data_IF_095080434337
#
_entry.id   IF_095080434337
#
_cell.length_a   1.000
_cell.length_b   1.000
_cell.length_c   1.000
_cell.angle_alpha   90.00
_cell.angle_beta   90.00
_cell.angle_gamma   90.00
#
_symmetry.space_group_name_H-M   'P 1'
#
loop_
_entity.id
_entity.type
_entity.pdbx_description
1 polymer ?
#
# COMPACT_ATOMS: atom_id res chain seq x y z
N UNK A 1 0.21 10.06 14.35
CA UNK A 1 1.38 11.41 13.93
C UNK A 1 1.22 11.89 12.92
N UNK A 2 1.95 13.05 12.51
CA UNK A 2 1.85 13.65 11.40
C UNK A 2 3.55 14.14 11.36
N UNK A 3 3.71 13.66 9.86
CA UNK A 3 5.40 14.40 9.75
C UNK A 3 5.71 14.04 8.18
N UNK A 4 6.64 14.99 7.28
CA UNK A 4 7.01 14.78 6.44
C UNK A 4 8.88 14.40 6.04
N UNK A 5 8.98 13.42 5.30
CA UNK A 5 10.17 12.45 4.72
C UNK A 5 10.63 13.22 3.38
N UNK A 6 11.59 13.12 2.87
CA UNK A 6 11.79 12.99 1.91
C UNK A 6 13.15 11.86 1.31
N UNK A 7 13.25 11.39 0.56
CA UNK A 7 13.97 10.04 0.21
C UNK A 7 14.67 10.03 -1.23
N UNK A 8 16.03 9.50 -1.40
CA UNK A 8 16.28 9.68 -2.56
C UNK A 8 16.58 8.23 -3.07
N UNK A 9 16.27 7.52 -4.43
CA UNK A 9 16.72 6.40 -4.60
C UNK A 9 16.70 6.51 -6.55
N UNK A 10 16.78 5.37 -6.90
CA UNK A 10 17.38 5.19 -8.77
C UNK A 10 16.82 3.93 -9.15
N UNK A 11 16.05 4.05 -10.37
CA UNK A 11 15.46 2.86 -10.90
C UNK A 11 16.59 2.47 -12.61
N UNK A 12 16.86 1.56 -12.34
CA UNK A 12 17.98 1.30 -13.80
C UNK A 12 16.68 0.09 -14.30
N UNK A 13 16.73 0.11 -15.64
CA UNK A 13 15.88 -1.12 -17.10
C UNK A 13 16.68 -1.19 -17.98
N UNK A 14 16.23 -2.42 -18.71
CA UNK A 14 17.00 -2.95 -19.85
C UNK A 14 15.31 -3.27 -20.48
N UNK A 15 15.67 -3.20 -22.13
CA UNK A 15 14.45 -3.89 -22.84
C UNK A 15 15.69 -4.35 -24.50
N UNK A 16 15.12 -5.69 -25.04
CA UNK A 16 15.41 -5.95 -25.47
C UNK A 16 14.06 -6.87 -26.49
N UNK A 17 14.56 -6.60 -27.76
CA UNK A 17 13.39 -7.18 -29.08
C UNK A 17 14.55 -8.43 -29.66
N UNK A 18 14.36 -9.54 -29.41
CA UNK A 18 15.37 -10.39 -29.99
C UNK A 18 14.27 -11.01 -31.87
N UNK A 19 13.04 -10.52 -31.38
CA UNK A 19 12.95 -10.39 -33.03
C UNK A 19 11.05 -9.33 -32.75
N UNK A 20 10.88 -8.82 -33.91
CA UNK A 20 10.22 -7.21 -34.15
C UNK A 20 8.66 -7.78 -33.16
N UNK A 21 8.57 -8.09 -33.21
CA UNK A 21 6.96 -9.44 -32.70
C UNK A 21 7.60 -9.67 -30.65
N UNK A 22 8.18 -9.71 -30.49
CA UNK A 22 8.19 -9.92 -29.19
C UNK A 22 9.40 -8.79 -28.45
N UNK A 23 9.05 -8.49 -27.38
CA UNK A 23 9.61 -7.59 -25.98
C UNK A 23 10.04 -8.31 -24.89
N UNK A 24 11.36 -7.97 -24.94
CA UNK A 24 11.39 -8.16 -23.36
C UNK A 24 12.18 -6.92 -22.35
N UNK A 25 11.50 -7.12 -21.23
CA UNK A 25 11.97 -6.04 -20.64
C UNK A 25 12.16 -6.27 -18.83
N UNK A 26 13.41 -5.66 -18.55
CA UNK A 26 13.27 -5.91 -16.49
C UNK A 26 13.85 -4.68 -16.40
N UNK A 27 13.13 -4.45 -15.09
CA UNK A 27 13.13 -2.87 -13.81
C UNK A 27 14.10 -3.35 -13.03
N UNK A 28 14.37 -2.73 -12.19
CA UNK A 28 14.85 -2.71 -10.87
C UNK A 28 14.58 -1.22 -10.69
N UNK A 29 14.27 -0.83 -9.45
CA UNK A 29 13.86 -0.06 -8.59
C UNK A 29 15.01 -0.06 -7.24
N UNK A 30 15.50 1.05 -6.50
CA UNK A 30 16.14 0.80 -5.59
C UNK A 30 15.50 0.98 -4.25
N UNK A 31 16.04 0.22 -3.21
CA UNK A 31 15.46 0.92 -1.44
C UNK A 31 15.60 1.98 -1.57
N UNK A 32 14.96 2.89 -0.95
CA UNK A 32 14.62 4.24 -0.17
C UNK A 32 14.30 3.80 1.32
N UNK A 33 15.40 5.29 1.65
CA UNK A 33 14.94 5.34 3.05
C UNK A 33 14.08 6.76 3.18
N UNK A 34 13.48 6.40 3.98
CA UNK A 34 12.58 7.79 4.37
C UNK A 34 12.92 8.05 6.12
N UNK A 35 13.24 9.08 6.70
CA UNK A 35 13.88 9.79 7.74
C UNK A 35 12.58 10.67 7.98
N UNK A 36 11.82 10.38 9.22
CA UNK A 36 10.86 11.31 9.80
C UNK A 36 11.25 11.88 11.00
N UNK A 37 12.15 13.22 11.12
CA UNK A 37 12.04 13.92 12.49
C UNK A 37 11.25 15.02 13.03
N UNK A 38 11.01 15.09 13.98
CA UNK A 38 10.25 16.01 14.81
C UNK A 38 8.53 15.63 14.25
N UNK A 39 7.99 14.55 13.92
CA UNK A 39 7.12 14.48 13.62
C UNK A 39 5.79 14.74 14.84
N UNK A 40 4.49 14.94 14.27
CA UNK A 40 4.21 15.75 15.71
C UNK A 40 3.06 15.11 16.00
N UNK A 41 2.93 14.60 17.44
CA UNK A 41 1.95 13.44 18.25
C UNK A 41 1.45 14.47 18.75
N UNK A 42 -0.07 13.97 18.72
CA UNK A 42 -1.04 14.68 19.30
C UNK A 42 -1.64 13.35 19.70
N UNK A 43 -2.23 13.34 21.23
CA UNK A 43 -3.07 13.07 21.83
C UNK A 43 -4.42 13.61 22.45
N UNK A 44 -5.19 12.92 22.24
CA UNK A 44 -6.70 13.41 22.73
C UNK A 44 -7.36 11.89 23.26
N UNK A 45 -7.71 12.57 24.69
CA UNK A 45 -8.22 11.66 25.43
C UNK A 45 -9.88 11.25 24.36
N UNK A 46 -9.94 9.86 24.69
CA UNK A 46 -11.33 9.12 23.88
C UNK A 46 -12.38 8.58 25.62
N UNK A 47 -13.40 9.51 25.41
CA UNK A 47 -14.18 9.61 26.86
C UNK A 47 -14.48 7.86 26.79
N UNK A 48 -14.59 7.18 27.99
CA UNK A 48 -14.52 6.14 28.22
C UNK A 48 -15.87 5.89 28.70
N UNK A 49 -16.64 6.57 29.45
CA UNK A 49 -17.58 6.45 30.03
C UNK A 49 -17.83 5.62 31.35
N UNK A 50 -16.90 5.38 31.89
CA UNK A 50 -16.68 4.79 32.83
C UNK A 50 -16.31 5.40 34.35
N UNK A 51 -17.62 4.43 35.21
CA UNK A 51 -17.17 5.41 36.57
C UNK A 51 -16.48 4.61 37.64
N UNK A 52 -15.28 4.91 38.28
CA UNK A 52 -14.88 4.41 39.39
C UNK A 52 -15.43 4.76 40.68
N UNK A 53 -15.46 3.47 41.41
CA UNK A 53 -16.05 3.79 42.48
C UNK A 53 -14.62 3.19 43.90
N UNK A 54 -15.48 3.59 45.38
CA UNK A 54 -14.27 3.43 46.18
C UNK A 54 -13.65 2.16 46.13
N UNK A 55 -12.14 2.03 46.41
CA UNK A 55 -11.60 0.55 46.14
C UNK A 55 -11.14 0.31 45.10
N UNK A 56 -11.31 0.87 43.93
CA UNK A 56 -10.99 0.66 42.33
C UNK A 56 -9.47 0.27 42.67
N UNK A 57 -8.43 -0.25 41.96
CA UNK A 57 -6.66 -0.45 42.29
C UNK A 57 -6.66 0.55 41.19
N UNK A 58 -7.45 0.96 40.31
CA UNK A 58 -6.70 2.14 39.45
C UNK A 58 -7.13 3.50 39.82
N UNK A 59 -7.31 3.99 41.18
CA UNK A 59 -7.62 5.27 41.72
C UNK A 59 -6.22 5.15 42.71
N UNK A 60 -5.68 6.59 41.76
CA UNK A 60 -4.44 6.99 42.53
C UNK A 60 -4.14 7.03 44.43
N UNK A 61 -3.25 6.40 45.34
CA UNK A 61 -3.72 5.62 46.33
C UNK A 61 -3.46 7.91 46.88
N UNK A 62 -4.75 7.64 47.61
CA UNK A 62 -4.80 9.58 48.32
C UNK A 62 -5.88 9.79 47.90
N UNK A 63 -6.53 9.57 46.75
CA UNK A 63 -7.58 10.48 46.12
C UNK A 63 -8.79 9.85 47.04
N UNK A 64 -9.63 11.01 47.44
CA UNK A 64 -10.67 10.61 47.85
C UNK A 64 -12.02 10.53 46.73
N UNK A 65 -12.11 9.22 46.65
CA UNK A 65 -13.44 9.05 46.00
C UNK A 65 -15.26 9.06 46.58
N UNK A 66 -15.86 9.97 46.29
CA UNK A 66 -17.35 9.71 46.94
C UNK A 66 -17.91 8.79 47.11
N UNK A 67 -18.87 8.24 47.29
CA UNK A 67 -19.76 7.31 47.45
C UNK A 67 -20.25 6.70 46.10
N UNK A 68 -20.77 7.96 45.09
CA UNK A 68 -21.73 8.25 43.78
C UNK A 68 -20.86 7.85 43.04
N UNK A 69 -18.87 7.52 43.28
CA UNK A 69 -17.78 7.32 41.97
C UNK A 69 -17.19 8.67 41.49
N UNK A 70 -16.59 8.49 40.72
CA UNK A 70 -15.22 9.31 40.19
C UNK A 70 -15.75 9.24 38.17
N UNK A 71 -15.64 9.98 37.46
CA UNK A 71 -15.58 9.27 36.15
C UNK A 71 -13.97 9.07 36.07
N UNK A 72 -13.64 8.18 35.12
CA UNK A 72 -12.21 7.19 34.94
C UNK A 72 -11.68 8.69 34.14
N UNK A 73 -12.64 8.87 33.46
CA UNK A 73 -11.76 10.25 32.03
C UNK A 73 -11.55 11.51 33.15
N UNK A 74 -11.93 11.91 34.31
CA UNK A 74 -11.25 12.81 34.68
C UNK A 74 -10.22 12.66 35.94
N UNK A 75 -9.97 11.59 35.93
CA UNK A 75 -8.82 10.80 36.48
C UNK A 75 -7.90 10.75 35.63
N UNK A 76 -8.04 10.51 34.40
CA UNK A 76 -7.12 9.94 33.75
C UNK A 76 -6.41 12.29 32.83
N UNK A 77 -7.81 13.20 33.34
CA UNK A 77 -7.65 14.40 32.27
C UNK A 77 -5.93 15.02 32.53
N UNK A 78 -5.38 14.93 33.96
CA UNK A 78 -4.48 15.25 33.90
C UNK A 78 -3.13 14.45 32.92
N UNK A 79 -3.14 13.44 32.35
CA UNK A 79 -2.11 13.11 31.67
C UNK A 79 -2.20 13.89 30.40
N UNK A 80 -3.60 14.55 30.06
CA UNK A 80 -3.65 15.24 28.58
C UNK A 80 -3.36 16.48 28.49
N UNK A 81 -2.94 17.42 30.03
CA UNK A 81 -2.36 18.94 29.72
C UNK A 81 -1.18 18.92 30.30
N UNK A 82 -0.15 20.46 30.75
CA UNK A 82 0.66 20.81 31.39
C UNK A 82 1.84 19.46 31.32
N UNK A 83 2.29 19.05 31.84
CA UNK A 83 3.23 17.90 32.03
C UNK A 83 2.95 16.98 31.71
N UNK A 84 1.73 16.38 31.89
CA UNK A 84 1.34 14.85 31.39
C UNK A 84 2.09 13.89 30.44
N UNK A 85 1.79 12.75 31.25
CA UNK A 85 2.90 11.97 29.83
C UNK A 85 2.35 12.39 28.48
N UNK A 86 0.86 12.44 28.25
CA UNK A 86 0.05 12.11 26.97
C UNK A 86 0.01 14.08 26.24
N UNK A 87 0.35 14.58 26.77
CA UNK A 87 0.22 16.41 26.83
C UNK A 87 0.48 16.59 25.44
N UNK A 88 -0.42 17.22 24.64
CA UNK A 88 -0.26 18.11 23.19
C UNK A 88 1.09 18.93 23.01
N UNK A 89 1.59 18.16 21.62
CA UNK A 89 2.58 19.34 21.32
C UNK A 89 3.96 18.39 21.28
N UNK A 90 3.66 17.19 21.67
CA UNK A 90 5.01 15.76 21.94
C UNK A 90 5.49 15.74 20.31
N UNK A 91 6.48 15.61 20.00
CA UNK A 91 7.47 15.00 18.62
C UNK A 91 7.95 13.76 18.95
N UNK A 92 8.07 12.85 17.91
CA UNK A 92 8.01 11.58 17.75
C UNK A 92 9.63 11.61 15.97
N UNK A 93 10.45 10.92 16.71
CA UNK A 93 11.00 10.20 15.19
C UNK A 93 10.64 9.12 14.75
N UNK A 94 10.55 8.85 13.21
CA UNK A 94 10.46 7.05 12.58
C UNK A 94 11.22 7.26 11.72
N UNK A 95 11.18 6.05 11.32
CA UNK A 95 12.18 5.71 10.22
C UNK A 95 11.30 4.69 9.14
N UNK A 96 11.12 4.89 8.05
CA UNK A 96 10.58 4.21 7.18
C UNK A 96 11.42 3.61 5.90
N UNK A 97 11.22 2.18 5.24
CA UNK A 97 12.44 1.75 4.65
C UNK A 97 11.81 1.42 3.77
N UNK A 98 11.49 1.77 2.18
CA UNK A 98 10.25 1.41 0.73
C UNK A 98 11.84 0.44 0.62
N UNK A 99 11.10 -0.97 -0.12
CA UNK A 99 11.36 -1.87 -0.29
C UNK A 99 12.18 -1.69 -1.79
N UNK A 100 13.15 -2.24 -2.03
CA UNK A 100 13.73 -2.10 -3.43
C UNK A 100 12.31 -3.08 -4.35
N UNK A 101 12.64 -3.26 -6.03
CA UNK A 101 11.74 -4.27 -6.69
C UNK A 101 12.41 -4.56 -7.90
N UNK A 102 12.12 -5.45 -8.31
CA UNK A 102 12.46 -6.12 -9.73
C UNK A 102 11.14 -6.35 -10.15
N UNK A 103 11.23 -6.17 -12.04
CA UNK A 103 10.52 -6.62 -12.22
C UNK A 103 10.68 -6.84 -13.95
N UNK A 104 10.41 -7.73 -14.60
CA UNK A 104 10.42 -8.59 -15.82
C UNK A 104 9.19 -8.85 -16.71
N UNK A 105 9.05 -8.77 -17.95
CA UNK A 105 8.06 -8.82 -18.80
C UNK A 105 8.42 -9.37 -20.11
N UNK A 106 6.98 -9.50 -20.79
CA UNK A 106 7.62 -10.36 -21.87
C UNK A 106 6.08 -9.84 -22.56
N UNK A 107 6.47 -9.34 -24.28
CA UNK A 107 5.18 -8.71 -24.58
C UNK A 107 5.43 -9.21 -25.99
N UNK A 108 4.28 -9.85 -26.94
CA UNK A 108 4.01 -10.56 -28.44
C UNK A 108 3.31 -9.83 -28.89
N UNK A 109 3.67 -9.61 -30.20
CA UNK A 109 2.72 -8.63 -31.34
C UNK A 109 2.63 -9.53 -32.60
N UNK A 110 3.17 -10.48 -32.59
CA UNK A 110 2.68 -11.56 -33.67
C UNK A 110 1.19 -12.01 -33.65
N UNK A 111 0.41 -11.36 -33.53
CA UNK A 111 -0.60 -11.74 -33.95
C UNK A 111 -1.61 -10.44 -34.15
N UNK A 112 -2.40 -11.10 -35.50
CA UNK A 112 -3.08 -9.51 -36.27
C UNK A 112 -3.62 -8.64 -35.22
N UNK A 113 -3.33 -7.64 -35.39
CA UNK A 113 -3.70 -6.26 -34.30
C UNK A 113 -3.98 -6.56 -32.66
N UNK A 114 -3.20 -7.67 -32.42
CA UNK A 114 -3.28 -7.99 -30.90
C UNK A 114 -1.79 -8.35 -29.98
N UNK A 115 -1.58 -7.61 -28.60
CA UNK A 115 -0.17 -7.54 -28.19
C UNK A 115 -0.74 -8.57 -26.87
N UNK A 116 -0.32 -9.39 -26.37
CA UNK A 116 -0.43 -10.40 -25.00
C UNK A 116 1.06 -9.69 -24.49
N UNK A 117 0.85 -9.44 -23.34
CA UNK A 117 1.71 -9.32 -22.02
C UNK A 117 1.58 -10.36 -21.14
N UNK A 118 2.95 -10.70 -20.67
CA UNK A 118 3.19 -10.91 -19.29
C UNK A 118 4.23 -10.80 -18.02
N UNK A 119 3.83 -9.95 -16.87
CA UNK A 119 4.61 -9.23 -16.49
C UNK A 119 4.92 -10.29 -14.84
N UNK A 120 6.05 -10.52 -14.18
CA UNK A 120 6.52 -10.63 -12.77
C UNK A 120 6.88 -9.85 -12.04
N UNK A 121 6.30 -9.17 -11.16
CA UNK A 121 7.43 -8.52 -10.31
C UNK A 121 7.40 -9.21 -8.44
N UNK A 122 8.81 -9.09 -8.16
CA UNK A 122 9.30 -8.60 -6.82
C UNK A 122 9.43 -8.03 -6.03
N UNK A 123 8.64 -7.59 -5.18
CA UNK A 123 8.85 -6.46 -4.07
C UNK A 123 9.56 -7.12 -2.77
N UNK A 124 10.64 -6.58 -2.72
CA UNK A 124 11.66 -7.18 -1.15
C UNK A 124 11.38 -7.02 -0.15
N UNK A 125 10.14 -6.27 0.42
CA UNK A 125 9.26 -6.18 1.75
C UNK A 125 9.64 -6.89 2.65
N UNK A 126 10.85 -7.51 2.72
CA UNK A 126 11.70 -8.51 3.64
C UNK A 126 12.69 -7.06 4.22
N UNK A 127 12.39 -6.32 3.86
CA UNK A 127 13.53 -4.91 4.64
C UNK A 127 12.20 -4.14 5.18
N UNK A 128 11.41 -4.45 5.52
CA UNK A 128 10.48 -3.83 6.27
C UNK A 128 9.99 -4.86 7.78
N UNK A 129 11.38 -5.11 8.73
CA UNK A 129 11.10 -5.73 9.86
C UNK A 129 10.04 -4.96 11.37
N UNK A 130 10.42 -3.99 10.93
CA UNK A 130 10.12 -3.20 12.19
C UNK A 130 9.41 -1.79 11.82
N UNK A 131 8.98 -0.80 12.79
CA UNK A 131 8.28 0.57 12.26
C UNK A 131 8.71 1.26 13.71
N UNK A 132 9.98 1.62 14.57
CA UNK A 132 10.23 2.57 15.81
C UNK A 132 9.55 3.21 15.59
N UNK A 133 9.30 3.84 16.39
CA UNK A 133 8.05 5.08 17.23
C UNK A 133 9.32 5.97 18.53
N UNK A 134 9.83 6.71 18.00
CA UNK A 134 10.73 7.53 19.37
C UNK A 134 10.16 8.73 19.23
N UNK A 135 10.14 8.76 20.90
CA UNK A 135 9.76 9.89 21.42
C UNK A 135 10.69 10.75 22.25
N UNK A 136 11.86 10.31 22.50
CA UNK A 136 12.80 10.32 22.66
C UNK A 136 13.33 9.69 23.76
N UNK A 137 14.81 10.07 24.61
CA UNK A 137 15.56 9.35 25.95
C UNK A 137 14.69 9.19 27.31
N UNK A 138 14.41 7.64 27.51
CA UNK A 138 13.52 7.48 28.91
C UNK A 138 12.35 8.04 28.65
N UNK A 139 11.40 8.19 27.42
CA UNK A 139 9.82 8.10 27.15
C UNK A 139 9.42 6.98 26.99
N UNK A 140 8.44 6.75 27.90
CA UNK A 140 8.01 4.82 27.86
C UNK A 140 6.47 5.61 26.96
N UNK A 141 6.54 6.34 26.33
CA UNK A 141 6.14 6.27 24.46
C UNK A 141 6.46 5.55 23.64
N UNK A 142 8.00 5.94 23.59
CA UNK A 142 9.49 4.97 22.66
C UNK A 142 8.78 3.93 22.80
N UNK A 143 8.62 3.01 21.34
CA UNK A 143 8.33 1.79 20.74
C UNK A 143 8.66 0.96 19.59
N UNK A 144 8.71 -0.09 19.66
CA UNK A 144 8.89 -0.67 18.01
C UNK A 144 7.99 -1.26 17.47
N UNK A 145 7.17 -1.25 16.54
CA UNK A 145 6.07 -2.05 16.23
C UNK A 145 6.51 -2.93 15.11
N UNK A 146 6.22 -4.45 15.57
CA UNK A 146 6.86 -5.37 14.48
C UNK A 146 5.92 -5.86 13.72
N UNK A 147 6.59 -5.53 12.26
CA UNK A 147 6.08 -5.96 11.11
C UNK A 147 6.23 -7.31 10.32
N UNK A 148 7.33 -7.62 9.98
CA UNK A 148 8.25 -8.65 10.27
C UNK A 148 7.96 -9.38 8.35
N UNK A 149 7.39 -8.15 7.78
CA UNK A 149 7.03 -8.36 6.00
C UNK A 149 7.79 -9.55 5.42
N UNK A 150 7.25 -10.39 4.39
CA UNK A 150 7.92 -11.03 3.66
C UNK A 150 7.97 -10.70 2.19
N UNK A 151 9.17 -11.22 1.35
CA UNK A 151 9.01 -10.66 0.29
C UNK A 151 7.60 -10.95 -0.63
N UNK A 152 6.90 -9.82 -1.36
CA UNK A 152 6.03 -9.90 -2.23
C UNK A 152 5.90 -10.27 -3.79
N UNK A 153 5.31 -11.16 -4.15
CA UNK A 153 5.58 -11.60 -5.67
C UNK A 153 4.25 -11.46 -6.43
N UNK A 154 4.08 -10.69 -7.74
CA UNK A 154 3.12 -10.30 -8.15
C UNK A 154 3.04 -10.88 -9.73
N UNK A 155 1.84 -11.47 -10.27
CA UNK A 155 1.97 -11.82 -11.64
C UNK A 155 0.95 -11.09 -12.35
N UNK A 156 0.94 -10.39 -13.31
CA UNK A 156 0.25 -9.44 -14.36
C UNK A 156 0.12 -10.39 -15.85
N UNK A 157 -1.24 -10.52 -16.24
CA UNK A 157 -1.75 -11.10 -17.50
C UNK A 157 -2.15 -9.87 -18.68
N UNK A 158 -2.03 -9.27 -19.69
CA UNK A 158 -2.55 -8.31 -20.59
C UNK A 158 -3.20 -8.90 -21.66
N UNK A 159 -3.59 -8.18 -22.07
CA UNK A 159 -4.44 -8.39 -23.38
C UNK A 159 -5.08 -7.17 -24.20
N UNK A 160 -4.21 -7.03 -25.42
CA UNK A 160 -4.83 -5.77 -26.38
C UNK A 160 -4.97 -5.93 -27.39
N UNK A 161 -6.67 -6.10 -28.26
CA UNK A 161 -6.79 -5.75 -29.38
C UNK A 161 -7.40 -4.35 -30.01
N UNK A 162 -7.00 -3.79 -31.35
CA UNK A 162 -7.19 -2.75 -32.03
C UNK A 162 -7.88 -3.04 -32.97
N UNK A 163 -9.45 -2.78 -32.52
CA UNK A 163 -10.54 -2.92 -34.06
C UNK A 163 -10.35 -1.71 -35.10
N UNK A 164 -10.79 -1.90 -35.73
CA UNK A 164 -10.57 -0.68 -36.99
C UNK A 164 -9.38 -0.39 -37.48
N UNK A 165 -7.77 -1.09 -36.79
CA UNK A 165 -6.73 -1.03 -37.68
C UNK A 165 -6.29 -1.31 -38.10
N UNK A 166 -5.33 -0.69 -39.56
CA UNK A 166 -4.65 -2.14 -40.25
C UNK A 166 -3.63 -2.67 -40.09
N UNK A 167 -3.74 -4.02 -39.63
CA UNK A 167 -2.46 -4.89 -39.60
C UNK A 167 -1.54 -4.25 -40.17
N UNK A 168 -0.26 -4.13 -39.27
CA UNK A 168 0.94 -3.71 -39.38
C UNK A 168 1.85 -5.17 -39.77
N UNK A 169 2.60 -5.35 -40.15
CA UNK A 169 3.38 -6.80 -40.05
C UNK A 169 4.56 -6.30 -39.58
N UNK A 170 5.13 -7.04 -38.48
CA UNK A 170 6.18 -6.35 -37.35
C UNK A 170 7.23 -6.06 -38.15
N UNK A 171 7.64 -6.91 -38.48
CA UNK A 171 8.83 -7.49 -39.83
C UNK A 171 8.83 -5.95 -41.21
N UNK A 172 7.81 -5.35 -40.95
CA UNK A 172 7.54 -4.54 -41.74
C UNK A 172 7.80 -2.64 -41.08
N UNK A 173 9.31 -2.22 -41.46
CA UNK A 173 9.94 -1.19 -41.29
C UNK A 173 9.34 -0.50 -42.19
N UNK A 174 8.79 -0.33 -42.77
CA UNK A 174 8.04 1.20 -43.85
C UNK A 174 6.77 1.44 -43.80
N UNK A 175 5.65 1.04 -42.38
CA UNK A 175 4.87 1.07 -42.34
C UNK A 175 5.13 2.52 -41.18
N UNK A 176 4.02 3.51 -41.83
CA UNK A 176 3.89 4.42 -41.01
C UNK A 176 2.98 4.54 -39.71
N UNK A 177 3.24 5.08 -38.70
CA UNK A 177 2.41 4.87 -37.04
C UNK A 177 0.75 5.35 -37.22
N UNK A 178 0.65 6.07 -38.20
CA UNK A 178 -0.95 6.43 -38.42
C UNK A 178 -1.85 4.97 -39.14
N UNK A 179 -1.26 4.38 -39.49
CA UNK A 179 -1.46 2.66 -40.42
C UNK A 179 -2.30 2.27 -38.72
N UNK A 180 -1.58 2.19 -37.76
CA UNK A 180 -2.21 1.64 -36.14
C UNK A 180 -3.56 2.07 -35.70
N UNK A 181 -4.23 3.05 -36.58
CA UNK A 181 -4.81 4.02 -35.63
C UNK A 181 -6.74 3.19 -35.43
N UNK A 182 -6.45 3.00 -34.09
CA UNK A 182 -8.11 1.95 -34.28
C UNK A 182 -8.43 1.80 -32.55
N UNK A 183 -9.60 1.60 -32.59
CA UNK A 183 -10.60 1.34 -31.20
C UNK A 183 -9.09 -0.16 -30.48
N UNK A 184 -8.80 0.69 -29.40
CA UNK A 184 -8.19 -0.81 -28.49
C UNK A 184 -9.05 -0.78 -27.59
N UNK A 185 -9.20 -2.60 -27.45
CA UNK A 185 -9.53 -2.93 -26.15
C UNK A 185 -8.56 -3.53 -25.06
N UNK A 186 -8.55 -3.30 -24.39
CA UNK A 186 -7.36 -3.95 -23.04
C UNK A 186 -8.60 -4.67 -21.82
N UNK A 187 -7.60 -5.78 -22.06
CA UNK A 187 -8.47 -6.68 -20.68
C UNK A 187 -6.77 -6.95 -19.80
N UNK A 188 -7.23 -7.49 -18.51
CA UNK A 188 -5.93 -7.18 -18.01
C UNK A 188 -6.41 -8.39 -16.39
N UNK A 189 -5.52 -9.21 -15.83
CA UNK A 189 -5.60 -9.86 -14.85
C UNK A 189 -4.06 -10.05 -14.00
N UNK A 190 -4.37 -9.56 -12.23
CA UNK A 190 -3.13 -9.96 -11.56
C UNK A 190 -3.52 -10.47 -10.60
N UNK A 191 -2.69 -11.01 -9.84
CA UNK A 191 -2.67 -11.71 -8.46
C UNK A 191 -1.18 -11.09 -7.64
N UNK A 192 -1.38 -10.59 -6.86
CA UNK A 192 -0.22 -9.98 -6.19
C UNK A 192 -0.41 -10.40 -4.70
N UNK A 193 0.72 -11.47 -4.06
CA UNK A 193 0.69 -11.52 -2.46
C UNK A 193 0.63 -10.77 -1.66
N UNK A 194 -0.23 -10.94 -0.53
CA UNK A 194 0.40 -10.15 0.64
C UNK A 194 1.84 -9.96 1.25
N UNK A 195 3.18 -9.20 1.21
CA UNK A 195 3.73 -9.03 1.79
C UNK A 195 3.66 -9.29 3.74
N UNK A 196 2.35 -8.73 4.29
CA UNK A 196 2.13 -8.75 5.74
C UNK A 196 1.97 -10.53 6.12
N UNK A 197 3.01 -10.93 7.39
CA UNK A 197 2.09 -12.18 7.81
C UNK A 197 1.04 -11.85 8.46
N UNK A 198 0.66 -13.13 8.93
CA UNK A 198 -0.62 -13.30 9.76
C UNK A 198 -0.93 -12.35 11.13
N UNK A 199 0.29 -12.40 11.44
CA UNK A 199 0.29 -11.91 12.90
C UNK A 199 0.11 -9.96 12.95
N UNK A 200 0.69 -9.64 12.04
CA UNK A 200 0.70 -7.96 11.80
C UNK A 200 -0.54 -7.67 10.95
N UNK A 201 -1.32 -8.31 10.39
CA UNK A 201 -2.50 -7.65 9.85
C UNK A 201 -3.33 -6.98 11.24
N UNK A 202 -3.98 -5.68 10.62
CA UNK A 202 -4.34 -5.05 11.31
C UNK A 202 -5.69 -3.93 10.38
N UNK A 203 -6.43 -3.75 11.40
CA UNK A 203 -7.37 -2.60 10.76
C UNK A 203 -7.03 -0.99 10.24
N UNK A 204 -5.66 -1.29 10.77
CA UNK A 204 -5.11 -0.12 9.50
C UNK A 204 -4.75 0.25 8.67
N UNK A 205 -4.13 -1.40 8.48
CA UNK A 205 -4.03 -2.04 7.55
C UNK A 205 -4.17 -3.22 7.05
N UNK A 206 -5.24 -3.58 7.23
CA UNK A 206 -5.81 -4.96 6.16
C UNK A 206 -4.92 -5.96 5.21
N UNK A 207 -3.68 -5.62 4.36
CA UNK A 207 -3.29 -6.29 4.23
C UNK A 207 -3.52 -7.66 3.88
N UNK A 208 -3.75 -7.76 2.23
CA UNK A 208 -4.16 -9.75 1.62
C UNK A 208 -3.90 -9.25 0.29
N UNK A 209 -4.02 -10.58 -0.46
CA UNK A 209 -3.71 -11.07 -1.12
C UNK A 209 -5.03 -10.25 -2.37
N UNK A 210 -4.80 -9.67 -3.43
CA UNK A 210 -5.28 -9.53 -4.22
C UNK A 210 -5.63 -9.87 -5.76
N UNK A 211 -6.68 -9.98 -6.20
CA UNK A 211 -6.77 -10.08 -7.49
C UNK A 211 -7.69 -9.16 -8.40
N UNK A 212 -6.99 -8.61 -8.87
CA UNK A 212 -7.05 -7.62 -10.09
C UNK A 212 -7.56 -7.57 -11.60
N UNK A 213 -9.06 -7.41 -11.57
CA UNK A 213 -9.33 -7.16 -12.97
C UNK A 213 -9.48 -5.90 -13.98
N UNK A 214 -9.12 -5.69 -15.07
CA UNK A 214 -8.95 -4.84 -15.54
C UNK A 214 -9.89 -4.76 -16.68
N UNK A 215 -10.36 -3.74 -17.01
CA UNK A 215 -10.98 -3.82 -18.55
C UNK A 215 -11.01 -1.80 -18.75
N UNK A 216 -10.45 -2.26 -20.33
CA UNK A 216 -10.58 -0.45 -20.51
C UNK A 216 -10.38 -0.40 -22.46
N UNK A 217 -10.70 1.27 -22.99
CA UNK A 217 -10.99 1.35 -24.20
C UNK A 217 -10.13 2.44 -24.54
N UNK A 218 -9.45 2.31 -25.36
CA UNK A 218 -8.23 3.63 -25.78
C UNK A 218 -9.46 4.07 -27.51
N UNK A 219 -9.72 5.25 -27.15
CA UNK A 219 -10.36 5.71 -28.79
C UNK A 219 -9.70 6.42 -29.19
N UNK A 220 -9.03 6.60 -30.65
CA UNK A 220 -8.77 7.53 -31.38
C UNK A 220 -9.64 8.65 -32.13
N UNK A 221 -9.26 9.75 -31.58
CA UNK A 221 -9.89 11.33 -32.33
C UNK A 221 -9.24 12.02 -33.17
N UNK A 222 -9.70 11.58 -34.38
CA UNK A 222 -8.52 11.76 -35.04
C UNK A 222 -7.06 11.35 -34.88
N UNK A 223 -5.80 12.29 -35.60
CA UNK A 223 -4.66 11.88 -35.61
C UNK A 223 -3.67 12.36 -34.56
N UNK A 224 -4.83 13.37 -33.97
CA UNK A 224 -3.68 14.31 -32.61
C UNK A 224 -4.27 13.56 -30.94
N UNK A 225 -5.19 12.99 -31.04
CA UNK A 225 -6.10 13.20 -29.71
C UNK A 225 -6.23 11.28 -29.66
N UNK A 226 -6.18 11.13 -28.61
CA UNK A 226 -6.58 9.73 -28.01
C UNK A 226 -7.36 9.91 -26.41
N UNK A 227 -8.61 8.91 -26.30
CA UNK A 227 -9.09 9.71 -24.91
C UNK A 227 -9.13 7.97 -24.58
N UNK A 228 -8.74 7.32 -23.14
CA UNK A 228 -8.88 6.20 -22.52
C UNK A 228 -9.40 6.24 -21.73
N UNK A 229 -10.47 4.88 -21.23
CA UNK A 229 -11.30 4.91 -20.64
C UNK A 229 -11.10 3.36 -19.56
N UNK A 230 -10.76 3.23 -18.38
CA UNK A 230 -10.90 1.74 -17.83
C UNK A 230 -11.28 2.06 -16.21
N UNK A 231 -11.70 0.75 -16.03
CA UNK A 231 -12.50 0.44 -15.21
C UNK A 231 -11.19 -1.13 -14.41
N UNK A 232 -10.79 -0.74 -13.03
CA UNK A 232 -9.99 -2.18 -12.26
C UNK A 232 -11.11 -2.27 -11.18
N UNK A 233 -11.18 -4.00 -11.07
CA UNK A 233 -12.04 -4.67 -9.25
C UNK A 233 -11.17 -4.95 -8.75
N UNK A 234 -10.90 -4.53 -7.92
CA UNK A 234 -10.40 -5.09 -7.08
C UNK A 234 -10.86 -6.18 -5.71
N UNK A 235 -10.30 -7.36 -6.24
CA UNK A 235 -10.85 -8.39 -4.97
C UNK A 235 -9.77 -8.80 -3.92
N UNK A 236 -10.42 -9.16 -2.74
CA UNK A 236 -9.67 -9.86 -1.70
C UNK A 236 -10.49 -11.33 -1.44
N UNK A 237 -9.51 -11.80 -0.56
CA UNK A 237 -10.30 -13.47 -0.06
C UNK A 237 -10.80 -13.38 1.48
N UNK A 238 -10.41 -11.55 2.03
CA UNK A 238 -10.99 -11.77 3.17
C UNK A 238 -9.68 -12.03 4.16
N UNK A 239 -9.19 -11.63 5.18
CA UNK A 239 -7.82 -12.05 6.60
C UNK A 239 -8.70 -11.70 7.58
N UNK A 240 -8.09 -12.35 8.56
CA UNK A 240 -8.30 -12.21 9.83
C UNK A 240 -6.98 -11.52 10.46
N UNK A 241 -7.35 -10.65 11.42
CA UNK A 241 -6.27 -9.47 11.76
C UNK A 241 -6.28 -9.54 13.26
N UNK A 242 -5.31 -8.53 14.17
CA UNK A 242 -5.51 -8.20 15.21
C UNK A 242 -6.06 -6.44 15.37
N UNK A 243 -6.68 -6.12 16.81
CA UNK A 243 -6.91 -5.16 17.02
C UNK A 243 -6.06 -4.60 18.00
N UNK A 244 -5.48 -5.57 18.80
CA UNK A 244 -4.41 -5.68 19.75
C UNK A 244 -3.19 -5.49 19.19
N UNK A 245 -1.51 -4.86 20.11
CA UNK A 245 -0.49 -4.59 19.88
C UNK A 245 0.12 -5.96 19.70
N UNK A 246 0.98 -6.16 18.80
CA UNK A 246 2.01 -7.14 19.22
C UNK A 246 2.98 -7.19 19.88
N UNK A 247 3.64 -7.47 20.97
CA UNK A 247 5.00 -7.25 21.89
C UNK A 247 5.80 -7.77 22.12
N UNK A 248 5.67 -8.92 21.48
CA UNK A 248 6.22 -10.12 21.57
C UNK A 248 6.91 -10.97 20.16
N UNK A 249 7.74 -11.59 20.08
CA UNK A 249 7.83 -12.53 18.85
C UNK A 249 7.32 -13.38 18.63
N UNK A 250 7.20 -14.16 20.02
CA UNK A 250 7.00 -15.14 20.53
C UNK A 250 5.18 -15.36 19.87
N UNK A 251 4.42 -14.38 20.17
CA UNK A 251 3.01 -14.16 19.66
C UNK A 251 2.96 -14.46 18.14
N UNK A 252 1.44 -15.60 18.28
CA UNK A 252 1.02 -15.94 17.52
C UNK A 252 -0.05 -14.83 16.43
N UNK A 253 -0.56 -15.35 15.22
CA UNK A 253 -1.50 -14.85 14.96
C UNK A 253 -3.34 -15.34 15.28
N UNK A 254 -3.09 -16.64 15.88
CA UNK A 254 -4.11 -16.80 16.60
C UNK A 254 -4.29 -16.33 17.69
N UNK A 255 -3.34 -16.10 18.84
CA UNK A 255 -3.38 -15.41 20.48
C UNK A 255 -3.51 -14.23 20.00
N UNK A 256 -3.81 -13.19 18.78
CA UNK A 256 -3.71 -11.85 18.75
C UNK A 256 -5.16 -11.57 17.85
N UNK A 257 -5.69 -12.56 17.01
CA UNK A 257 -6.56 -12.20 16.27
C UNK A 257 -8.39 -12.04 16.78
N UNK A 258 -8.66 -10.95 16.65
CA UNK A 258 -9.75 -10.37 16.85
C UNK A 258 -10.97 -10.37 16.21
N UNK A 259 -10.61 -9.55 14.60
CA UNK A 259 -11.74 -9.66 13.83
C UNK A 259 -11.29 -10.41 12.54
N UNK A 260 -12.27 -9.85 11.20
CA UNK A 260 -12.51 -10.70 10.23
C UNK A 260 -12.40 -9.19 9.27
N UNK A 261 -11.40 -9.30 8.18
CA UNK A 261 -11.13 -7.78 7.24
C UNK A 261 -11.56 -8.08 5.48
N UNK A 262 -12.08 -7.52 5.14
CA UNK A 262 -12.31 -7.68 3.79
C UNK A 262 -12.37 -6.24 2.73
N UNK A 263 -11.21 -6.27 1.76
CA UNK A 263 -11.07 -4.78 1.24
C UNK A 263 -11.81 -5.33 0.04
N UNK A 264 -12.47 -4.66 -0.97
CA UNK A 264 -12.66 -4.71 -2.26
C UNK A 264 -12.82 -3.06 -2.92
N UNK A 265 -12.48 -2.78 -3.90
CA UNK A 265 -12.04 -1.45 -4.85
C UNK A 265 -12.90 -1.58 -6.13
N UNK A 266 -12.93 -0.04 -6.75
CA UNK A 266 -13.63 0.27 -7.84
C UNK A 266 -12.94 0.88 -8.60
N UNK A 267 -12.29 0.88 -9.47
CA UNK A 267 -11.57 2.35 -9.61
C UNK A 267 -11.62 2.31 -11.24
N UNK A 268 -12.09 3.60 -11.40
CA UNK A 268 -12.23 4.32 -12.76
C UNK A 268 -11.14 5.20 -13.02
N UNK A 269 -10.89 5.77 -14.79
CA UNK A 269 -9.33 6.60 -15.18
C UNK A 269 -10.05 6.77 -15.77
N UNK A 270 -10.04 7.78 -16.28
CA UNK A 270 -10.12 8.36 -17.69
C UNK A 270 -9.01 9.32 -17.80
N UNK A 271 -8.01 9.40 -19.32
CA UNK A 271 -7.08 10.07 -19.65
C UNK A 271 -7.66 10.38 -21.30
N UNK A 272 -6.97 12.10 -21.56
CA UNK A 272 -6.76 12.35 -23.25
C UNK A 272 -4.72 12.30 -23.46
N UNK A 273 -4.89 11.59 -24.23
CA UNK A 273 -3.76 11.53 -24.98
C UNK A 273 -3.79 12.79 -26.06
N UNK A 274 -2.62 13.21 -26.22
CA UNK A 274 -2.17 14.42 -27.57
C UNK A 274 -0.45 13.75 -28.16
N UNK A 275 -0.54 13.70 -29.65
CA UNK A 275 0.73 13.58 -30.13
C UNK A 275 0.75 14.54 -31.30
N UNK A 276 1.88 15.56 -31.13
CA UNK A 276 2.33 16.15 -32.26
C UNK A 276 3.69 15.80 -32.62
#
# INVERSE_FOLDING_TARGET
MKGSASGVGFNVGAHWQPTPALGLGARYLSRVRFEYDGADATFTQVPSGVTLFPGSPIIPAGTTVPPTGVPFDAVLAGQFTGSGLLHPGQHASTRLEFPAQLQVGVGYSGIANTTLSVDYARIQWSSFTTLPVDFGPGSPLTRTLREDYENSNSLRVGFEHRFFATFVDPDDVAATPAAQNGVALRLGFAYAQTPAPDVTVTPLLPDMSRFNFAGGLGIPIGTTFALDASYLRVETQGRRGRVIERTADSQTAAQLNGGWYTLNANVFSLSLKAQF
#
